data_IF_933540419850
#
_entry.id   IF_933540419850
#
_cell.length_a   1.000
_cell.length_b   1.000
_cell.length_c   1.000
_cell.angle_alpha   90.00
_cell.angle_beta   90.00
_cell.angle_gamma   90.00
#
_symmetry.space_group_name_H-M   'P 1'
#
loop_
_entity.id
_entity.type
_entity.pdbx_description
1 polymer ?
#
# COMPACT_ATOMS: atom_id res chain seq x y z
N UNK A 1 -6.48 -8.02 -6.09
CA UNK A 1 -7.45 -7.69 -5.67
C UNK A 1 -8.73 -8.74 -5.10
N UNK A 2 -9.46 -8.18 -3.87
CA UNK A 2 -9.42 -9.88 -3.19
C UNK A 2 -10.87 -10.44 -3.84
N UNK A 3 -10.27 -11.78 -3.54
CA UNK A 3 -11.29 -12.71 -4.40
C UNK A 3 -12.40 -12.23 -5.58
N UNK A 4 -11.81 -11.53 -6.18
CA UNK A 4 -12.60 -11.34 -7.23
C UNK A 4 -13.28 -12.81 -8.16
N UNK A 5 -14.34 -12.30 -8.65
CA UNK A 5 -14.88 -13.39 -9.24
C UNK A 5 -14.21 -14.06 -10.78
N UNK A 6 -14.87 -12.91 -11.35
CA UNK A 6 -13.93 -12.72 -12.40
C UNK A 6 -13.88 -11.22 -12.75
N UNK A 7 -12.95 -10.98 -13.66
CA UNK A 7 -12.14 -9.64 -14.31
C UNK A 7 -12.89 -9.33 -15.85
N UNK A 8 -13.20 -10.81 -16.44
CA UNK A 8 -13.57 -10.25 -18.02
C UNK A 8 -14.48 -10.71 -17.93
N UNK A 9 -15.47 -11.37 -17.29
CA UNK A 9 -16.50 -11.69 -17.93
C UNK A 9 -17.54 -11.49 -16.43
N UNK A 10 -18.54 -10.73 -16.44
CA UNK A 10 -19.69 -10.13 -15.18
C UNK A 10 -20.53 -11.29 -14.63
N UNK A 11 -19.95 -12.25 -13.30
CA UNK A 11 -20.73 -13.31 -13.27
C UNK A 11 -21.95 -12.71 -13.09
N UNK A 12 -22.91 -12.13 -12.84
CA UNK A 12 -24.13 -11.41 -12.57
C UNK A 12 -25.07 -11.07 -13.67
N UNK A 13 -24.12 -10.75 -14.61
CA UNK A 13 -24.95 -10.27 -16.07
C UNK A 13 -24.41 -11.27 -16.88
N UNK A 14 -23.16 -12.25 -17.12
CA UNK A 14 -23.00 -13.08 -18.15
C UNK A 14 -22.72 -12.39 -18.83
N UNK A 15 -22.21 -10.97 -18.86
CA UNK A 15 -21.15 -10.44 -20.44
C UNK A 15 -19.76 -9.80 -20.12
N UNK A 16 -19.00 -9.91 -21.20
CA UNK A 16 -17.78 -8.97 -20.89
C UNK A 16 -17.92 -8.23 -20.73
N UNK A 17 -16.46 -7.79 -19.91
CA UNK A 17 -15.85 -7.09 -19.11
C UNK A 17 -15.42 -6.25 -20.16
N UNK A 18 -15.35 -5.08 -20.87
CA UNK A 18 -14.82 -4.02 -21.87
C UNK A 18 -15.36 -2.65 -21.84
N UNK A 19 -15.23 -2.00 -22.55
CA UNK A 19 -15.76 -0.53 -23.32
C UNK A 19 -17.08 -0.36 -23.00
N UNK A 20 -18.01 -1.26 -23.49
CA UNK A 20 -19.47 -1.45 -23.79
C UNK A 20 -20.06 -1.99 -22.88
N UNK A 21 -19.87 -3.03 -22.18
CA UNK A 21 -20.29 -3.69 -21.15
C UNK A 21 -19.33 -3.73 -20.36
N UNK A 22 -19.96 -3.97 -18.47
CA UNK A 22 -18.69 -3.93 -17.93
C UNK A 22 -19.39 -3.73 -16.25
N UNK A 23 -20.28 -4.44 -15.73
CA UNK A 23 -20.54 -4.38 -14.40
C UNK A 23 -20.01 -5.68 -13.19
N UNK A 24 -18.52 -5.38 -13.61
CA UNK A 24 -17.52 -5.95 -12.54
C UNK A 24 -16.72 -6.07 -11.56
N UNK A 25 -16.13 -6.57 -10.56
CA UNK A 25 -15.79 -6.32 -9.41
C UNK A 25 -14.60 -5.47 -9.70
N UNK A 26 -13.95 -5.04 -10.79
CA UNK A 26 -12.62 -4.90 -11.57
C UNK A 26 -12.73 -4.91 -12.51
N UNK A 27 -13.24 -3.26 -13.36
CA UNK A 27 -13.08 -2.85 -14.63
C UNK A 27 -11.91 -3.26 -14.83
N UNK A 28 -11.21 -3.19 -16.26
CA UNK A 28 -9.67 -3.93 -16.36
C UNK A 28 -8.53 -4.26 -15.79
N UNK A 29 -8.99 -4.96 -14.57
CA UNK A 29 -8.31 -5.66 -13.89
C UNK A 29 -7.80 -6.99 -14.15
N UNK A 30 -6.80 -7.82 -13.55
CA UNK A 30 -5.79 -8.80 -13.55
C UNK A 30 -6.32 -9.73 -12.42
N UNK A 31 -7.33 -9.46 -11.20
CA UNK A 31 -7.37 -9.93 -10.42
C UNK A 31 -6.51 -10.24 -9.44
N UNK A 32 -5.14 -9.01 -9.23
CA UNK A 32 -3.94 -9.31 -8.59
C UNK A 32 -3.86 -8.20 -7.27
N UNK A 33 -3.09 -8.06 -6.27
CA UNK A 33 -2.82 -6.85 -5.69
C UNK A 33 -2.55 -5.84 -6.47
N UNK A 34 -1.59 -6.16 -7.62
CA UNK A 34 -0.83 -4.63 -8.36
C UNK A 34 -1.59 -4.64 -9.21
N UNK A 35 -2.97 -4.48 -9.62
CA UNK A 35 -4.56 -3.84 -9.69
C UNK A 35 -4.67 -2.59 -9.12
N UNK A 36 -4.19 -2.75 -7.86
CA UNK A 36 -4.64 -1.28 -6.62
C UNK A 36 -3.13 -0.51 -7.05
N UNK A 37 -2.15 -0.68 -7.01
CA UNK A 37 -1.18 0.23 -7.83
C UNK A 37 -0.82 1.14 -8.97
N UNK A 38 -1.46 -0.05 -10.17
CA UNK A 38 -1.46 0.09 -11.17
C UNK A 38 -2.51 1.37 -11.15
N UNK A 39 -3.51 1.23 -10.81
CA UNK A 39 -5.16 2.48 -10.88
C UNK A 39 -4.55 3.51 -9.87
N UNK A 40 -3.56 3.38 -8.84
CA UNK A 40 -3.60 4.90 -8.45
C UNK A 40 -1.93 5.68 -9.43
N UNK A 41 -1.32 4.86 -10.15
CA UNK A 41 -0.22 5.00 -11.25
C UNK A 41 -1.42 5.99 -12.28
N UNK A 42 -2.19 5.15 -12.73
CA UNK A 42 -3.21 5.71 -13.90
C UNK A 42 -3.52 7.25 -13.63
N UNK A 43 -4.12 7.31 -12.15
CA UNK A 43 -4.84 8.40 -11.51
C UNK A 43 -3.55 9.77 -11.40
N UNK A 44 -2.74 9.15 -10.68
CA UNK A 44 -1.48 10.22 -10.70
C UNK A 44 -1.25 10.72 -12.51
N UNK A 45 -1.16 10.27 -13.36
CA UNK A 45 -0.72 10.16 -14.03
C UNK A 45 -1.60 11.32 -15.16
N UNK A 46 -3.05 10.81 -15.09
CA UNK A 46 -4.01 11.77 -15.25
C UNK A 46 -3.71 13.19 -14.67
N UNK A 47 -3.78 13.41 -13.69
CA UNK A 47 -3.79 14.30 -12.44
C UNK A 47 -2.41 15.57 -12.81
N UNK A 48 -1.20 14.87 -13.00
CA UNK A 48 -0.08 15.32 -13.59
C UNK A 48 -0.11 15.99 -14.88
N UNK A 49 -1.21 15.17 -15.94
CA UNK A 49 -0.76 15.97 -17.43
C UNK A 49 -2.05 17.04 -16.82
N UNK A 50 -2.63 16.87 -16.05
CA UNK A 50 -3.86 17.84 -16.03
C UNK A 50 -2.94 19.33 -15.35
N UNK A 51 -1.83 19.04 -14.79
CA UNK A 51 -1.38 20.45 -13.91
C UNK A 51 -1.71 20.61 -12.92
N UNK A 52 -2.65 19.41 -12.02
CA UNK A 52 -2.86 19.65 -11.01
C UNK A 52 -2.80 18.41 -9.68
N UNK A 53 -1.28 18.63 -9.80
CA UNK A 53 -0.18 17.72 -9.06
C UNK A 53 -0.14 18.02 -7.61
N UNK A 54 -0.39 19.31 -7.00
CA UNK A 54 -0.84 20.14 -5.83
C UNK A 54 -2.13 19.83 -5.56
N UNK A 55 -3.12 20.27 -6.29
CA UNK A 55 -4.55 21.03 -5.90
C UNK A 55 -5.27 19.62 -6.22
N UNK A 56 -5.15 18.38 -6.28
CA UNK A 56 -5.85 17.39 -6.88
C UNK A 56 -5.25 15.99 -5.64
N UNK A 57 -6.27 15.56 -5.12
CA UNK A 57 -5.50 15.12 -3.74
C UNK A 57 -6.05 13.51 -4.41
N UNK A 58 -5.41 12.61 -4.53
CA UNK A 58 -6.07 10.88 -4.35
C UNK A 58 -6.71 10.07 -3.13
N UNK A 59 -7.35 9.65 -3.67
CA UNK A 59 -8.33 9.01 -2.10
C UNK A 59 -8.47 7.72 -2.91
N UNK A 60 -8.48 6.41 -1.69
CA UNK A 60 -8.80 5.10 -2.62
C UNK A 60 -10.02 4.68 -1.30
N UNK A 61 -10.94 3.66 -2.48
CA UNK A 61 -11.48 2.91 -1.62
C UNK A 61 -11.06 1.61 -1.88
N UNK A 62 -10.19 1.07 -0.58
CA UNK A 62 -10.79 0.05 0.13
C UNK A 62 -11.31 -0.79 0.15
N UNK A 63 -11.38 -2.40 -1.11
CA UNK A 63 -12.32 -3.22 -0.57
C UNK A 63 -12.57 -4.20 0.93
N UNK A 64 -13.58 -3.37 1.70
CA UNK A 64 -13.65 -3.66 2.82
C UNK A 64 -14.93 -4.86 3.23
N UNK A 65 -15.74 -5.18 1.93
CA UNK A 65 -17.04 -5.77 1.97
C UNK A 65 -16.43 -6.75 0.81
N UNK A 66 -17.69 -7.90 0.73
CA UNK A 66 -18.14 -9.15 -0.71
C UNK A 66 -20.00 -8.42 -0.95
N UNK A 67 -19.54 -8.60 -2.25
CA UNK A 67 -21.11 -8.45 -2.92
C UNK A 67 -21.05 -9.94 -3.56
N UNK A 68 -21.81 -10.79 -3.16
CA UNK A 68 -21.61 -12.05 -3.95
C UNK A 68 -21.71 -11.86 -5.46
N UNK A 69 -22.48 -10.78 -5.90
CA UNK A 69 -22.66 -11.01 -7.64
C UNK A 69 -20.92 -10.13 -8.36
N UNK A 70 -20.16 -10.40 -7.35
CA UNK A 70 -18.75 -9.51 -7.56
C UNK A 70 -17.45 -10.54 -7.01
N UNK A 71 -17.46 -10.66 -5.77
CA UNK A 71 -16.53 -11.09 -5.08
C UNK A 71 -17.09 -12.39 -4.38
N UNK A 72 -16.33 -13.55 -4.29
CA UNK A 72 -16.38 -15.12 -3.68
C UNK A 72 -16.48 -14.83 -2.31
N UNK A 73 -15.60 -13.74 -1.78
CA UNK A 73 -15.82 -13.29 0.07
C UNK A 73 -15.37 -12.14 0.65
N UNK A 74 -15.14 -11.72 1.35
CA UNK A 74 -14.69 -10.46 1.93
C UNK A 74 -13.22 -10.74 2.15
N UNK A 75 -12.91 -9.36 2.19
CA UNK A 75 -10.98 -9.39 2.78
C UNK A 75 -11.27 -9.65 3.99
N UNK A 76 -9.91 -10.63 4.29
CA UNK A 76 -9.18 -10.99 5.55
C UNK A 76 -8.66 -9.68 6.68
N UNK A 77 -8.29 -9.24 7.49
CA UNK A 77 -7.85 -8.45 8.22
C UNK A 77 -6.59 -8.18 7.94
N UNK A 78 -5.59 -8.87 7.37
CA UNK A 78 -4.05 -8.87 7.15
C UNK A 78 -4.41 -8.35 5.55
N UNK A 79 -5.27 -8.71 4.54
CA UNK A 79 -5.47 -8.57 3.15
C UNK A 79 -5.58 -6.84 2.58
N UNK A 80 -7.09 -6.83 4.04
CA UNK A 80 -7.34 -5.35 4.03
C UNK A 80 -5.93 -4.17 4.54
N UNK A 81 -5.49 -4.58 5.22
CA UNK A 81 -4.16 -3.65 6.02
C UNK A 81 -3.45 -3.80 4.83
N UNK A 82 -2.84 -5.03 3.71
CA UNK A 82 -2.32 -4.74 2.13
C UNK A 82 -2.76 -4.06 1.46
N UNK A 83 -4.00 -4.19 1.60
CA UNK A 83 -4.76 -3.13 0.34
C UNK A 83 -4.37 -1.68 0.95
N UNK A 84 -4.74 -1.35 1.86
CA UNK A 84 -4.80 0.14 2.74
C UNK A 84 -3.33 0.47 2.64
N UNK A 85 -2.19 -0.35 3.08
CA UNK A 85 -0.64 -0.09 3.01
C UNK A 85 -0.37 0.27 1.07
N UNK A 86 -0.37 -0.62 0.24
CA UNK A 86 -0.39 -0.18 -1.47
C UNK A 86 -1.16 1.22 -1.14
N UNK A 87 -2.11 1.03 -1.16
CA UNK A 87 -2.70 3.09 -1.40
C UNK A 87 -2.21 3.85 -1.23
N UNK A 88 -1.09 4.04 -0.13
CA UNK A 88 -0.64 4.90 1.07
C UNK A 88 0.86 4.59 0.12
N UNK A 89 1.65 3.55 -0.01
CA UNK A 89 2.78 3.26 -0.76
C UNK A 89 2.70 4.05 -2.35
N UNK A 90 1.02 3.78 -2.93
CA UNK A 90 1.16 4.61 -4.45
C UNK A 90 0.65 6.27 -4.28
N UNK A 91 0.45 6.64 -2.46
CA UNK A 91 0.23 8.11 -2.11
C UNK A 91 -0.97 8.51 -2.31
N UNK A 92 -2.01 7.42 -2.12
CA UNK A 92 -3.57 7.89 -1.52
C UNK A 92 -3.59 8.73 -0.35
N UNK A 93 -3.82 9.84 -0.25
CA UNK A 93 -3.91 10.44 0.82
C UNK A 93 -5.24 10.33 2.12
N UNK A 94 -5.63 9.64 1.66
CA UNK A 94 -7.54 9.19 2.54
C UNK A 94 -7.72 7.64 2.03
N UNK A 95 -8.43 7.44 2.87
CA UNK A 95 -8.91 5.72 2.75
C UNK A 95 -10.04 5.95 3.26
N UNK A 96 -11.21 5.14 2.15
CA UNK A 96 -12.53 5.52 2.78
C UNK A 96 -13.16 3.58 2.32
N UNK A 97 -12.83 3.04 3.49
CA UNK A 97 -13.96 1.60 3.50
C UNK A 97 -15.26 2.02 2.94
N UNK A 98 -16.06 1.62 2.23
CA UNK A 98 -17.30 1.21 1.92
C UNK A 98 -18.08 0.18 2.48
N UNK A 99 -18.83 0.73 3.37
CA UNK A 99 -19.74 0.21 4.54
C UNK A 99 -19.57 -0.24 5.99
N UNK A 100 -20.41 0.12 6.95
CA UNK A 100 -19.76 0.67 8.27
C UNK A 100 -19.63 -0.95 9.26
N UNK A 101 -20.91 -1.80 8.51
CA UNK A 101 -20.95 -3.50 9.15
C UNK A 101 -20.01 -3.89 8.75
N UNK A 102 -19.00 -4.24 8.74
CA UNK A 102 -17.84 -5.36 8.58
C UNK A 102 -17.62 -6.32 9.44
N UNK A 103 -18.15 -7.52 9.47
CA UNK A 103 -17.52 -8.14 10.85
C UNK A 103 -16.31 -8.92 10.86
N UNK A 104 -15.48 -8.44 12.03
CA UNK A 104 -15.14 -9.10 12.70
C UNK A 104 -13.61 -9.05 12.09
N UNK A 105 -13.10 -9.96 11.25
CA UNK A 105 -11.55 -10.14 10.64
C UNK A 105 -10.68 -8.69 10.15
N UNK A 106 -11.76 -8.31 8.84
CA UNK A 106 -11.55 -6.68 9.29
C UNK A 106 -11.39 -5.56 9.74
N UNK A 107 -12.03 -5.65 10.85
CA UNK A 107 -11.99 -4.63 12.01
C UNK A 107 -10.34 -5.07 12.94
N UNK A 108 -10.27 -6.02 12.86
CA UNK A 108 -8.78 -6.36 13.36
C UNK A 108 -7.71 -5.63 12.31
N UNK A 109 -8.02 -5.52 10.81
CA UNK A 109 -6.91 -4.95 10.22
C UNK A 109 -7.23 -3.84 10.36
N UNK A 110 -8.61 -3.10 10.49
CA UNK A 110 -8.99 -1.74 10.47
C UNK A 110 -8.74 -1.11 11.69
N UNK A 111 -8.53 -1.66 12.90
CA UNK A 111 -8.19 -1.12 13.77
C UNK A 111 -6.48 -1.11 14.19
N UNK A 112 -5.62 -2.04 13.77
CA UNK A 112 -4.24 -1.82 13.67
C UNK A 112 -4.19 -0.74 13.06
N UNK A 113 -4.12 -0.70 11.58
CA UNK A 113 -4.07 0.28 10.91
C UNK A 113 -4.75 1.58 11.24
N UNK A 114 -6.09 2.29 11.97
CA UNK A 114 -6.17 3.01 12.90
C UNK A 114 -5.92 3.59 14.13
N UNK A 115 -5.03 2.44 14.66
CA UNK A 115 -4.08 2.92 15.79
C UNK A 115 -2.88 3.25 15.33
N UNK A 116 -2.64 3.01 13.76
CA UNK A 116 -1.13 3.63 13.58
C UNK A 116 -1.06 4.80 12.79
N UNK A 117 -2.55 5.24 12.60
CA UNK A 117 -2.68 6.73 11.41
C UNK A 117 -2.25 7.65 12.40
N UNK A 118 -2.75 7.92 13.57
CA UNK A 118 -1.56 8.97 14.34
C UNK A 118 -0.39 9.21 14.00
N UNK A 119 0.34 8.26 14.02
CA UNK A 119 1.74 7.93 13.94
C UNK A 119 2.01 8.31 12.18
N UNK A 120 1.35 8.15 11.12
CA UNK A 120 1.73 8.03 9.87
C UNK A 120 1.22 9.14 9.48
N UNK A 121 0.33 10.03 9.95
CA UNK A 121 -0.27 11.24 9.56
C UNK A 121 0.59 12.73 9.49
N UNK A 122 1.43 12.56 10.18
CA UNK A 122 2.59 13.60 10.19
C UNK A 122 3.36 13.32 8.43
N UNK A 123 3.73 12.62 8.07
CA UNK A 123 4.03 12.02 6.69
C UNK A 123 3.77 11.64 5.56
N UNK A 124 2.14 12.09 5.56
CA UNK A 124 1.48 12.27 4.52
C UNK A 124 0.87 13.53 4.17
N UNK A 125 0.69 14.45 5.18
CA UNK A 125 0.31 15.94 4.87
C UNK A 125 1.91 16.65 4.08
N UNK A 126 2.48 16.11 3.56
CA UNK A 126 3.25 16.83 2.49
C UNK A 126 2.99 16.83 1.25
N UNK A 127 2.90 17.79 0.62
CA UNK A 127 2.63 17.31 -1.05
C UNK A 127 3.39 16.30 -1.35
N UNK A 128 2.42 15.47 -1.98
CA UNK A 128 2.48 13.93 -2.87
C UNK A 128 3.49 14.29 -3.92
N UNK A 129 3.60 15.90 -4.64
CA UNK A 129 4.25 16.41 -5.66
C UNK A 129 6.19 16.10 -5.99
N UNK A 130 6.59 15.37 -5.28
CA UNK A 130 8.26 14.90 -5.53
C UNK A 130 8.65 13.49 -5.30
N UNK A 131 6.98 12.53 -6.37
CA UNK A 131 7.74 11.19 -5.98
C UNK A 131 7.93 10.72 -7.70
N UNK A 132 9.02 10.52 -7.62
CA UNK A 132 9.72 9.84 -8.82
C UNK A 132 8.46 9.26 -9.25
N UNK A 133 7.69 9.09 -10.47
CA UNK A 133 6.38 9.01 -11.21
C UNK A 133 6.61 7.84 -11.97
N UNK A 134 6.83 6.29 -11.01
CA UNK A 134 6.17 5.27 -11.83
C UNK A 134 5.78 5.49 -13.45
N UNK A 135 5.85 5.41 -14.53
CA UNK A 135 4.86 5.45 -15.23
C UNK A 135 3.82 4.52 -15.54
N UNK A 136 2.77 4.96 -15.76
CA UNK A 136 1.38 4.10 -15.55
C UNK A 136 1.48 3.06 -17.35
N UNK A 137 2.52 3.13 -17.83
CA UNK A 137 2.38 2.21 -19.38
C UNK A 137 3.70 1.48 -19.52
N UNK A 138 4.06 0.61 -19.19
CA UNK A 138 3.10 -0.43 -19.17
C UNK A 138 2.72 -1.32 -17.79
N UNK A 139 1.66 -2.21 -17.69
CA UNK A 139 0.99 -2.60 -16.49
C UNK A 139 2.16 -2.97 -15.64
N UNK A 140 2.30 -2.98 -14.29
CA UNK A 140 3.46 -3.06 -13.30
C UNK A 140 3.77 -4.72 -13.13
N UNK A 141 4.94 -4.62 -13.49
CA UNK A 141 5.39 -5.82 -13.05
C UNK A 141 5.91 -6.53 -11.48
N UNK A 142 5.57 -5.04 -10.91
CA UNK A 142 6.51 -5.13 -9.74
C UNK A 142 5.33 -6.24 -8.30
N UNK A 143 6.33 -7.02 -7.66
CA UNK A 143 6.58 -8.07 -6.59
C UNK A 143 5.82 -7.47 -5.31
N UNK A 144 7.23 -6.79 -4.95
CA UNK A 144 7.55 -6.07 -3.81
C UNK A 144 7.59 -4.35 -4.08
N UNK A 145 6.66 -3.78 -3.39
CA UNK A 145 6.34 -2.09 -3.66
C UNK A 145 6.73 -1.62 -1.88
N UNK A 146 7.73 -0.59 -1.71
CA UNK A 146 8.32 0.14 -0.70
C UNK A 146 8.05 1.64 -1.01
N UNK A 147 8.12 2.39 0.46
CA UNK A 147 8.32 3.86 0.57
C UNK A 147 8.70 3.91 1.47
N UNK A 148 9.43 5.68 1.86
CA UNK A 148 10.25 5.97 3.16
C UNK A 148 10.14 7.22 2.80
N UNK A 149 9.05 7.89 4.03
CA UNK A 149 9.22 9.25 4.03
C UNK A 149 10.29 9.95 5.59
N UNK A 150 11.15 10.67 5.08
CA UNK A 150 11.94 11.09 6.00
C UNK A 150 10.94 12.42 6.62
N UNK A 151 11.65 12.75 8.24
CA UNK A 151 11.00 13.57 8.77
C UNK A 151 12.57 14.32 9.25
N UNK A 152 13.07 15.18 8.60
CA UNK A 152 14.30 15.39 9.05
C UNK A 152 13.87 16.80 10.08
N UNK A 153 12.98 17.23 10.96
CA UNK A 153 12.91 18.11 11.81
C UNK A 153 12.44 16.68 13.13
N UNK A 154 11.95 15.88 13.28
CA UNK A 154 11.72 14.58 14.27
C UNK A 154 12.98 13.72 13.82
N UNK A 155 14.19 14.04 13.32
CA UNK A 155 14.73 13.14 13.09
C UNK A 155 14.12 11.39 13.40
N UNK A 156 13.32 11.27 12.24
CA UNK A 156 12.38 9.94 12.14
C UNK A 156 12.12 9.76 10.48
N UNK A 157 12.25 8.57 10.31
CA UNK A 157 11.57 8.23 8.96
C UNK A 157 10.18 7.14 8.97
N UNK A 158 9.67 7.16 8.41
CA UNK A 158 8.94 6.14 7.79
C UNK A 158 8.79 5.61 6.85
N UNK A 159 8.70 3.66 7.11
CA UNK A 159 8.97 3.04 5.86
C UNK A 159 7.78 2.03 5.67
N UNK A 160 7.71 1.71 4.52
CA UNK A 160 6.37 1.23 4.40
C UNK A 160 6.67 0.32 3.39
N UNK A 161 6.36 -1.19 3.54
CA UNK A 161 6.91 -2.51 2.66
C UNK A 161 5.46 -3.40 2.51
N UNK A 162 4.96 -3.48 1.42
CA UNK A 162 4.11 -4.26 0.79
C UNK A 162 4.53 -5.77 -0.35
N UNK A 163 4.33 -7.11 0.00
CA UNK A 163 4.70 -8.01 -0.94
C UNK A 163 2.88 -8.46 -1.74
N UNK A 164 3.33 -8.43 -3.30
CA UNK A 164 1.89 -8.66 -3.57
C UNK A 164 1.61 -9.83 -4.54
N UNK A 165 2.76 -10.50 -3.75
CA UNK A 165 2.36 -11.97 -4.22
C UNK A 165 2.78 -13.22 -3.05
N UNK A 166 2.21 -14.07 -3.16
CA UNK A 166 2.17 -15.30 -2.74
C UNK A 166 3.52 -15.75 -2.02
N UNK A 167 4.68 -15.48 -2.64
CA UNK A 167 6.08 -16.20 -2.67
C UNK A 167 6.50 -14.97 -1.53
N UNK A 168 7.51 -15.93 -0.72
CA UNK A 168 8.42 -14.90 0.14
C UNK A 168 9.16 -14.06 -0.64
N UNK A 169 9.18 -12.36 -0.25
CA UNK A 169 9.91 -11.73 -0.84
C UNK A 169 10.90 -11.20 0.50
N UNK A 170 12.55 -10.86 -0.22
CA UNK A 170 13.23 -10.15 1.10
C UNK A 170 13.67 -8.81 0.02
N UNK A 171 13.51 -7.91 1.45
CA UNK A 171 13.54 -6.31 1.13
C UNK A 171 14.77 -5.79 1.55
N UNK A 172 15.49 -4.85 1.15
CA UNK A 172 17.04 -3.71 1.55
C UNK A 172 16.19 -2.31 1.21
N UNK A 173 15.89 -1.99 2.12
CA UNK A 173 16.12 -0.37 1.83
C UNK A 173 17.47 0.56 2.05
N UNK A 174 17.66 1.36 1.86
CA UNK A 174 19.19 2.23 1.82
C UNK A 174 18.44 4.22 2.00
N UNK A 175 18.03 4.29 2.84
CA UNK A 175 18.12 5.79 3.00
C UNK A 175 19.28 6.59 1.95
N UNK A 176 18.71 8.14 1.89
CA UNK A 176 19.81 8.77 1.12
C UNK A 176 20.77 9.26 2.01
N UNK A 177 22.09 8.48 2.15
CA UNK A 177 22.86 9.50 2.82
C UNK A 177 22.88 10.37 3.24
N UNK A 178 22.28 11.87 3.32
CA UNK A 178 22.19 13.01 3.61
C UNK A 178 21.59 13.14 5.08
N UNK A 179 20.90 11.62 5.61
CA UNK A 179 20.53 11.24 6.83
C UNK A 179 21.45 11.61 7.79
N UNK A 180 21.34 12.42 9.17
CA UNK A 180 22.39 12.12 10.18
C UNK A 180 21.83 11.30 11.45
N UNK A 181 22.65 10.11 11.38
CA UNK A 181 22.20 8.70 11.74
C UNK A 181 22.42 9.16 13.44
N UNK A 182 21.99 9.06 14.50
CA UNK A 182 22.04 9.17 15.88
C UNK A 182 23.14 8.40 16.02
N UNK A 183 23.85 8.64 17.40
CA UNK A 183 24.88 7.79 18.01
C UNK A 183 24.32 6.85 18.84
N UNK A 184 24.14 5.39 18.75
CA UNK A 184 23.76 4.33 19.26
C UNK A 184 23.15 3.42 18.68
N UNK A 185 22.46 2.44 19.29
CA UNK A 185 21.73 1.12 18.62
C UNK A 185 20.64 2.20 18.43
N UNK A 186 20.15 1.77 17.07
CA UNK A 186 18.80 2.02 16.48
C UNK A 186 17.52 1.02 16.58
N UNK A 187 17.03 1.50 17.50
CA UNK A 187 15.53 0.78 17.76
C UNK A 187 14.52 1.25 16.68
N UNK A 188 13.66 0.01 15.83
CA UNK A 188 12.42 0.28 15.37
C UNK A 188 11.61 0.28 16.33
N UNK A 189 10.29 0.91 15.74
CA UNK A 189 8.90 0.71 16.54
C UNK A 189 8.53 0.31 15.01
N UNK A 190 7.93 -0.49 14.81
CA UNK A 190 6.43 -1.78 14.31
C UNK A 190 5.61 -0.73 14.31
N UNK A 191 4.84 -0.07 13.31
CA UNK A 191 3.48 0.47 13.93
C UNK A 191 2.29 -0.91 13.65
N UNK A 192 2.80 -1.37 12.45
CA UNK A 192 1.97 -2.56 11.82
C UNK A 192 2.60 -3.76 11.28
N UNK A 193 2.24 -5.12 11.37
CA UNK A 193 2.96 -5.96 10.45
C UNK A 193 1.79 -6.88 10.11
N UNK A 194 1.42 -7.46 9.14
CA UNK A 194 0.50 -8.75 8.98
C UNK A 194 1.11 -9.81 9.59
N UNK A 195 0.24 -10.50 10.39
CA UNK A 195 0.45 -11.96 10.78
C UNK A 195 1.50 -12.82 10.07
N UNK A 196 2.33 -13.65 10.85
CA UNK A 196 3.45 -14.62 10.74
C UNK A 196 4.38 -14.06 10.10
N UNK A 197 4.28 -12.47 9.84
CA UNK A 197 5.58 -11.46 9.16
C UNK A 197 6.79 -11.44 10.52
N UNK A 198 8.32 -11.78 10.13
CA UNK A 198 8.79 -11.04 11.16
C UNK A 198 9.38 -9.46 11.35
N UNK A 199 9.75 -9.07 12.47
CA UNK A 199 9.75 -7.86 12.50
C UNK A 199 11.20 -7.51 11.70
N UNK A 200 11.14 -5.79 10.90
CA UNK A 200 12.47 -5.72 10.32
C UNK A 200 13.75 -5.85 11.24
N UNK A 201 14.59 -5.96 10.34
CA UNK A 201 15.85 -5.50 11.14
C UNK A 201 16.54 -4.27 10.64
N UNK A 202 17.79 -3.74 11.67
CA UNK A 202 17.98 -2.36 11.14
C UNK A 202 19.70 -2.94 11.57
N UNK A 203 20.34 -2.76 9.63
CA UNK A 203 21.75 -3.17 9.94
C UNK A 203 22.06 -1.60 9.77
N UNK A 204 23.39 -1.12 10.82
CA UNK A 204 23.55 -0.33 10.85
C UNK A 204 25.27 -0.33 10.32
N UNK A 205 26.15 0.48 9.17
CA UNK A 205 27.38 -0.16 8.88
C UNK A 205 27.94 1.24 8.12
N UNK A 206 28.91 2.22 9.23
CA UNK A 206 29.51 3.33 9.48
C UNK A 206 28.74 4.40 9.45
N UNK A 207 28.37 5.09 8.25
CA UNK A 207 27.59 6.31 7.91
C UNK A 207 26.05 5.84 7.09
N UNK A 208 25.99 4.78 6.86
CA UNK A 208 25.25 4.30 6.47
C UNK A 208 23.65 3.35 6.97
N UNK A 209 22.55 3.35 6.96
CA UNK A 209 21.32 2.50 7.45
C UNK A 209 21.39 1.33 6.13
N UNK A 210 20.77 0.25 6.58
CA UNK A 210 19.82 -0.10 5.48
C UNK A 210 18.98 -0.57 6.55
N UNK A 211 17.79 -1.34 5.92
CA UNK A 211 16.86 -2.08 6.75
C UNK A 211 16.04 -2.94 5.69
N UNK A 212 16.47 -4.34 6.50
CA UNK A 212 16.22 -5.71 5.83
C UNK A 212 14.94 -5.99 6.54
N UNK A 213 14.53 -7.34 5.49
CA UNK A 213 13.17 -7.67 6.09
C UNK A 213 12.90 -8.94 5.34
N UNK A 214 12.15 -9.87 5.33
CA UNK A 214 11.36 -11.20 4.86
C UNK A 214 10.21 -10.90 5.03
N UNK A 215 8.88 -10.74 3.87
CA UNK A 215 7.84 -11.26 3.64
C UNK A 215 7.51 -12.79 3.29
N UNK A 216 6.72 -13.69 4.32
CA UNK A 216 6.74 -14.58 3.75
C UNK A 216 5.53 -15.26 2.72
N UNK A 217 4.83 -14.56 2.39
CA UNK A 217 4.03 -14.18 1.30
C UNK A 217 3.41 -12.98 1.71
N UNK A 218 1.97 -12.98 0.97
CA UNK A 218 1.33 -11.12 0.97
C UNK A 218 1.12 -11.37 2.24
N UNK A 219 1.54 -9.69 2.48
CA UNK A 219 2.27 -8.79 3.58
C UNK A 219 2.54 -7.87 3.52
N UNK A 220 2.17 -7.30 4.31
CA UNK A 220 2.67 -5.69 4.37
C UNK A 220 3.42 -5.06 6.26
N UNK A 221 4.22 -4.44 6.05
CA UNK A 221 4.14 -3.49 7.78
C UNK A 221 4.52 -2.20 7.16
N UNK A 222 4.67 -1.47 8.12
CA UNK A 222 5.12 -0.32 8.26
C UNK A 222 5.98 -0.17 10.08
N UNK A 223 6.93 0.94 9.83
CA UNK A 223 7.72 1.09 10.83
C UNK A 223 8.05 2.55 10.71
N UNK A 224 8.64 2.79 11.93
CA UNK A 224 9.53 4.40 12.50
C UNK A 224 10.76 4.05 12.96
N UNK A 225 11.65 4.69 11.90
CA UNK A 225 13.07 4.44 12.54
C UNK A 225 13.93 5.95 12.68
N UNK A 226 14.42 5.99 13.34
CA UNK A 226 15.07 7.17 14.10
C UNK A 226 16.52 7.15 12.50
N UNK A 227 16.29 8.64 12.90
CA UNK A 227 17.33 9.15 11.49
C UNK A 227 18.16 9.89 11.90
#
# INVERSE_FOLDING_TARGET
>A
MVALKSASVSPKYGTECNSTYGDCGCDNCRGQYLDLSYRLRVFRERRHHLGKDRTMQLWAVPQAFSDPDYWSRAPTGDEFLLICTIYLIEGAVGLMGWQENAQTSQDYGSAKFGKALPAIMPFLGLPQAFLPIPPSTPYPNDTLIARVWPNSEKKIMLVMVANLIEKPARWSINPPQSISLPQGPLGTKTLYITEGQSPTQVNVQGNSISLTGTLQGLGCGAWLIPM
#
